data_IF_079790811577
#
_entry.id   IF_079790811577
#
_cell.length_a   1.000
_cell.length_b   1.000
_cell.length_c   1.000
_cell.angle_alpha   90.00
_cell.angle_beta   90.00
_cell.angle_gamma   90.00
#
_symmetry.space_group_name_H-M   'P 1'
#
loop_
_entity.id
_entity.type
_entity.pdbx_description
1 polymer ?
#
# COMPACT_ATOMS: atom_id res chain seq x y z
N UNK A 1 6.25 18.23 9.45
CA UNK A 1 7.24 16.95 9.43
C UNK A 1 8.56 17.30 8.98
N UNK A 2 9.57 17.20 9.04
CA UNK A 2 10.89 17.18 8.24
C UNK A 2 10.78 15.85 7.56
N UNK A 3 11.81 15.65 6.42
CA UNK A 3 11.98 14.63 5.19
C UNK A 3 11.96 13.63 6.06
N UNK A 4 12.79 12.87 7.51
CA UNK A 4 12.89 11.71 8.29
C UNK A 4 11.87 11.30 8.60
N UNK A 5 11.16 12.51 9.57
CA UNK A 5 9.72 12.25 10.01
C UNK A 5 8.71 11.38 8.53
N UNK A 6 8.49 11.61 7.85
CA UNK A 6 7.79 11.69 6.51
C UNK A 6 8.12 10.09 6.52
N UNK A 7 9.42 9.65 6.08
CA UNK A 7 9.55 8.29 5.52
C UNK A 7 9.60 7.42 7.27
N UNK A 8 10.07 7.91 7.96
CA UNK A 8 9.44 6.94 9.31
C UNK A 8 8.03 6.64 9.14
N UNK A 9 6.98 7.49 8.99
CA UNK A 9 5.51 7.96 8.96
C UNK A 9 5.02 6.63 7.45
N UNK A 10 5.72 6.77 6.28
CA UNK A 10 5.30 6.05 5.41
C UNK A 10 5.74 4.72 6.07
N UNK A 11 6.46 4.31 6.76
CA UNK A 11 7.07 2.74 6.56
C UNK A 11 6.38 2.82 7.82
N UNK A 12 6.02 3.00 8.97
CA UNK A 12 4.91 2.32 10.30
C UNK A 12 3.77 2.34 9.80
N UNK A 13 2.88 3.05 8.89
CA UNK A 13 1.84 2.99 7.84
C UNK A 13 1.13 2.03 6.92
N UNK A 14 2.39 1.61 6.39
CA UNK A 14 2.52 0.76 5.48
C UNK A 14 2.97 -0.59 5.95
N UNK A 15 3.30 -0.54 6.75
CA UNK A 15 3.64 -2.14 7.46
C UNK A 15 2.16 -2.06 8.46
N UNK A 16 1.58 -1.05 8.72
CA UNK A 16 0.71 -1.35 9.42
C UNK A 16 -0.54 -2.00 8.46
N UNK A 17 -1.10 -1.10 7.24
CA UNK A 17 -1.87 -1.54 6.02
C UNK A 17 -1.30 -2.96 5.88
N UNK A 18 -0.22 -3.24 5.74
CA UNK A 18 0.33 -4.33 4.87
C UNK A 18 -0.60 -5.73 5.96
N UNK A 19 0.05 -5.96 6.92
CA UNK A 19 -0.81 -6.61 8.37
C UNK A 19 -2.20 -6.97 8.54
N UNK A 20 -3.13 -5.42 8.27
CA UNK A 20 -4.35 -5.00 8.24
C UNK A 20 -4.84 -6.31 6.88
N UNK A 21 -3.96 -6.11 5.67
CA UNK A 21 -4.41 -6.73 5.10
C UNK A 21 -4.68 -7.98 4.86
N UNK A 22 -2.96 -8.58 5.56
CA UNK A 22 -2.33 -10.04 5.99
C UNK A 22 -3.56 -10.93 6.64
N UNK A 23 -4.23 -10.23 7.70
CA UNK A 23 -5.17 -10.64 8.92
C UNK A 23 -6.30 -10.70 8.25
N UNK A 24 -7.01 -10.13 7.23
CA UNK A 24 -7.98 -9.95 6.31
C UNK A 24 -8.50 -11.11 5.56
N UNK A 25 -9.83 -11.88 6.32
CA UNK A 25 -10.08 -12.87 5.74
C UNK A 25 -11.40 -13.16 5.45
N UNK A 26 -12.29 -12.05 5.31
CA UNK A 26 -13.68 -11.48 4.37
C UNK A 26 -13.69 -10.80 3.74
N UNK A 27 -14.25 -10.35 2.73
CA UNK A 27 -14.48 -9.59 1.74
C UNK A 27 -14.65 -7.75 2.64
N UNK A 28 -15.39 -7.78 3.45
CA UNK A 28 -15.97 -6.50 4.25
C UNK A 28 -14.87 -6.31 4.83
N UNK A 29 -14.04 -7.07 5.38
CA UNK A 29 -12.10 -6.40 6.12
C UNK A 29 -11.43 -5.44 5.24
N UNK A 30 -11.37 -6.26 4.22
CA UNK A 30 -10.44 -6.04 3.00
C UNK A 30 -11.07 -4.44 2.38
N UNK A 31 -12.85 -4.08 2.34
CA UNK A 31 -13.25 -3.08 1.71
C UNK A 31 -12.93 -1.72 2.85
N UNK A 32 -12.79 -2.61 4.02
CA UNK A 32 -12.84 -1.51 4.85
C UNK A 32 -11.80 -0.88 5.48
N UNK A 33 -10.66 -1.30 4.64
CA UNK A 33 -9.27 -0.75 4.41
C UNK A 33 -9.41 0.71 3.37
N UNK A 34 -9.84 0.10 2.43
CA UNK A 34 -9.95 1.24 1.10
C UNK A 34 -10.02 2.97 2.11
N UNK A 35 -10.42 3.03 2.92
CA UNK A 35 -10.70 5.15 2.99
C UNK A 35 -8.77 4.91 3.62
N UNK A 36 -8.40 3.84 4.17
CA UNK A 36 -6.97 3.90 4.80
C UNK A 36 -6.08 4.06 3.87
N UNK A 37 -6.23 3.20 3.15
CA UNK A 37 -5.13 3.38 1.79
C UNK A 37 -5.25 4.15 1.03
N UNK A 38 -6.00 4.82 0.55
CA UNK A 38 -6.70 6.19 0.02
C UNK A 38 -5.83 7.58 0.70
N UNK A 39 -5.83 7.25 2.11
CA UNK A 39 -5.34 8.63 3.46
C UNK A 39 -3.28 7.96 3.14
N UNK A 40 -3.17 6.83 2.81
CA UNK A 40 -2.05 6.50 2.86
C UNK A 40 -1.60 6.97 1.51
N UNK A 41 -1.79 6.73 0.55
CA UNK A 41 -1.61 6.98 -1.02
C UNK A 41 -1.43 8.79 -1.50
N UNK A 42 -2.31 9.18 -1.05
CA UNK A 42 -2.41 10.59 -1.05
C UNK A 42 -1.14 11.74 0.13
N UNK A 43 -0.90 10.77 0.69
CA UNK A 43 0.52 10.77 1.85
C UNK A 43 1.51 11.02 0.75
N UNK A 44 1.80 9.17 0.47
CA UNK A 44 3.10 8.89 -0.12
C UNK A 44 3.25 9.80 -1.65
N UNK A 45 2.15 9.84 -2.44
CA UNK A 45 1.91 10.71 -2.94
C UNK A 45 2.66 11.86 -3.75
N UNK A 46 2.03 12.83 -2.10
CA UNK A 46 2.14 14.14 -2.25
C UNK A 46 4.48 14.70 -1.51
N UNK A 47 3.91 13.32 -0.88
CA UNK A 47 5.21 13.68 -0.07
C UNK A 47 6.77 12.88 -0.68
N UNK A 48 6.70 11.60 -1.58
CA UNK A 48 7.53 10.91 -1.96
C UNK A 48 7.40 10.61 -3.81
N UNK A 49 5.99 11.08 -4.41
CA UNK A 49 5.80 10.71 -5.87
C UNK A 49 6.41 11.93 -6.65
N UNK A 50 6.77 11.37 -7.79
CA UNK A 50 7.46 11.89 -9.31
C UNK A 50 5.58 12.43 -9.59
N UNK A 51 6.29 13.73 -10.63
CA UNK A 51 5.26 14.30 -11.25
C UNK A 51 4.71 13.71 -12.22
N UNK A 52 2.97 13.33 -12.64
CA UNK A 52 2.85 12.33 -13.58
C UNK A 52 2.80 13.02 -14.58
N UNK A 53 3.34 12.47 -15.01
CA UNK A 53 3.54 13.30 -16.88
C UNK A 53 2.34 13.39 -18.03
N UNK A 54 1.63 12.33 -17.24
CA UNK A 54 0.25 11.51 -18.09
C UNK A 54 -0.94 11.98 -17.67
N UNK A 55 -0.57 12.71 -16.16
CA UNK A 55 -2.03 13.28 -15.69
C UNK A 55 -2.77 14.54 -16.80
N UNK A 56 -3.50 14.92 -16.50
CA UNK A 56 -4.65 16.09 -16.96
C UNK A 56 -4.30 17.01 -16.02
N UNK A 57 -4.30 16.84 -14.22
CA UNK A 57 -3.61 18.12 -13.18
C UNK A 57 -1.97 17.71 -13.87
N UNK A 58 -0.97 19.02 -14.15
CA UNK A 58 0.31 19.05 -13.89
C UNK A 58 0.53 19.05 -12.43
N UNK A 59 0.51 18.99 -11.70
CA UNK A 59 0.86 18.89 -10.31
C UNK A 59 0.66 17.89 -9.58
N UNK A 60 -0.24 16.79 -10.29
CA UNK A 60 -0.37 15.23 -9.55
C UNK A 60 1.01 14.39 -9.69
N UNK A 61 0.91 13.77 -8.55
CA UNK A 61 2.33 13.00 -8.36
C UNK A 61 1.56 11.38 -8.16
N UNK A 62 2.77 10.79 -8.14
CA UNK A 62 2.84 9.17 -8.51
C UNK A 62 3.87 8.95 -8.07
N UNK A 63 3.84 7.99 -6.84
CA UNK A 63 4.63 7.10 -6.31
C UNK A 63 4.17 5.70 -6.51
N UNK A 64 5.41 4.98 -6.80
CA UNK A 64 5.02 3.45 -7.13
C UNK A 64 4.52 2.75 -5.78
N UNK A 65 5.00 3.09 -4.46
CA UNK A 65 4.49 2.90 -3.43
C UNK A 65 3.29 2.67 -2.92
N UNK A 66 2.42 3.63 -3.74
CA UNK A 66 1.17 3.79 -3.66
C UNK A 66 0.45 2.76 -4.46
N UNK A 67 0.75 2.39 -5.54
CA UNK A 67 0.49 1.17 -6.82
C UNK A 67 0.78 -0.12 -5.80
N UNK A 68 2.32 -0.41 -5.44
CA UNK A 68 2.13 -1.88 -4.72
C UNK A 68 1.15 -1.76 -3.78
N UNK A 69 0.84 -0.92 -2.67
CA UNK A 69 -0.07 -0.95 -1.55
C UNK A 69 -1.41 -1.61 -2.23
N UNK A 70 -1.98 -0.60 -2.96
CA UNK A 70 -3.69 -1.15 -3.61
C UNK A 70 -3.28 -2.28 -4.30
N UNK A 71 -2.49 -2.95 -5.26
CA UNK A 71 -1.80 -4.34 -5.43
C UNK A 71 -1.89 -5.02 -4.40
N UNK A 72 -1.86 -4.98 -3.12
CA UNK A 72 -1.33 -5.96 -2.15
C UNK A 72 -2.93 -5.82 -2.25
N UNK A 73 -3.90 -4.79 -1.87
CA UNK A 73 -5.57 -5.46 -1.56
C UNK A 73 -6.15 -5.91 -2.34
N UNK A 74 -5.81 -5.55 -3.96
CA UNK A 74 -6.54 -6.18 -4.93
C UNK A 74 -5.99 -7.68 -5.32
N UNK A 75 -4.90 -7.90 -4.82
CA UNK A 75 -4.55 -9.80 -4.87
C UNK A 75 -5.25 -10.10 -3.82
N UNK A 76 -5.36 -10.01 -2.85
CA UNK A 76 -5.41 -10.57 -1.39
C UNK A 76 -6.97 -10.22 -1.82
N UNK A 77 -7.69 -10.13 -2.53
CA UNK A 77 -9.28 -9.69 -2.06
C UNK A 77 -9.13 -11.15 -3.50
N UNK A 78 -8.68 -10.84 -4.59
CA UNK A 78 -8.97 -11.68 -5.66
C UNK A 78 -8.59 -13.23 -5.37
N UNK A 79 -7.72 -13.48 -4.28
CA UNK A 79 -7.27 -14.66 -3.99
C UNK A 79 -8.07 -15.05 -2.10
N UNK A 80 -8.79 -14.19 -2.14
CA UNK A 80 -9.30 -14.21 -0.61
C UNK A 80 -9.90 -15.71 -0.14
N UNK A 81 -10.40 -16.54 -1.06
CA UNK A 81 -11.11 -18.06 -0.71
C UNK A 81 -9.73 -18.52 -0.16
N UNK A 82 -8.80 -18.67 -0.86
CA UNK A 82 -7.45 -19.66 -0.98
C UNK A 82 -6.68 -18.77 0.21
N UNK A 83 -6.68 -17.65 0.36
CA UNK A 83 -5.75 -17.38 1.85
C UNK A 83 -6.37 -17.45 2.95
N UNK A 84 -7.80 -17.22 3.09
CA UNK A 84 -8.56 -17.78 4.13
C UNK A 84 -8.63 -19.25 4.56
N UNK A 85 -8.35 -20.31 3.38
CA UNK A 85 -7.91 -21.59 3.65
C UNK A 85 -6.48 -22.00 4.22
N UNK A 86 -5.64 -20.69 4.01
CA UNK A 86 -4.07 -20.77 4.31
C UNK A 86 -3.65 -19.70 4.84
N UNK A 87 -3.88 -19.60 6.39
CA UNK A 87 -3.41 -18.19 7.16
C UNK A 87 -2.10 -18.02 6.92
N UNK A 88 -1.45 -19.17 7.23
CA UNK A 88 0.35 -18.74 6.81
C UNK A 88 0.82 -18.70 6.00
N UNK A 89 0.13 -18.48 4.97
CA UNK A 89 1.21 -17.96 3.50
C UNK A 89 0.38 -16.51 3.80
N UNK A 90 1.64 -15.99 3.28
CA UNK A 90 1.66 -14.38 2.86
C UNK A 90 0.92 -14.41 1.91
N UNK A 91 0.19 -12.98 1.31
CA UNK A 91 -0.58 -13.18 0.41
C UNK A 91 0.66 -11.94 -0.89
N UNK A 92 1.25 -12.61 -2.08
CA UNK A 92 2.19 -12.08 -2.93
C UNK A 92 1.98 -10.66 -2.69
N UNK A 93 0.88 -9.80 -3.34
CA UNK A 93 1.01 -8.51 -3.29
C UNK A 93 1.16 -8.20 -2.02
N UNK A 94 1.08 -8.74 -0.47
CA UNK A 94 1.68 -7.79 0.28
C UNK A 94 2.74 -8.20 0.58
N UNK A 95 3.55 -9.64 -0.11
CA UNK A 95 4.73 -9.43 0.17
C UNK A 95 5.94 -8.20 -0.79
N UNK A 96 5.31 -8.51 -2.32
CA UNK A 96 5.79 -7.08 -2.73
C UNK A 96 5.78 -5.55 -2.63
N UNK A 97 4.77 -5.61 -1.93
CA UNK A 97 4.38 -3.98 -0.77
C UNK A 97 5.82 -3.98 0.30
N UNK A 98 5.77 -5.30 0.64
CA UNK A 98 6.44 -4.99 2.16
C UNK A 98 8.29 -4.86 1.56
N UNK A 99 8.69 -5.65 0.64
CA UNK A 99 9.70 -5.98 -0.13
C UNK A 99 10.02 -4.66 -0.88
N UNK A 100 9.04 -3.76 -1.62
CA UNK A 100 8.82 -2.36 -2.07
C UNK A 100 9.60 -1.24 -1.20
N UNK A 101 8.56 -1.07 0.15
CA UNK A 101 8.36 -0.46 1.01
C UNK A 101 10.04 -0.21 1.76
N UNK A 102 10.68 -1.68 2.29
CA UNK A 102 11.66 -1.67 3.01
C UNK A 102 13.06 -1.61 1.74
N UNK A 103 12.72 -1.54 0.49
CA UNK A 103 13.60 -1.19 -0.58
C UNK A 103 14.31 -0.03 -0.72
N UNK A 104 12.88 1.16 0.02
CA UNK A 104 13.28 2.60 -0.21
C UNK A 104 13.29 3.13 -1.54
N UNK A 105 13.26 2.36 -2.16
CA UNK A 105 13.59 3.09 -4.04
C UNK A 105 12.30 3.37 -4.50
N UNK A 106 11.49 4.05 -3.33
CA UNK A 106 10.26 5.10 -3.28
C UNK A 106 10.68 6.43 -3.19
N UNK A 107 12.11 6.53 -2.56
CA UNK A 107 12.67 7.86 -1.95
C UNK A 107 13.82 8.94 -3.39
#
# INVERSE_FOLDING_TARGET
>A
MNREEKIIKAIHDGRNIADKILKSNTMIALQSLTPEIETYSDFVNQEFGDLDEFSEDPLEKYSELSFYCHMALEEKTDHLEYYAGHPEEISQGVSDFLNYLDSRQWI
#
